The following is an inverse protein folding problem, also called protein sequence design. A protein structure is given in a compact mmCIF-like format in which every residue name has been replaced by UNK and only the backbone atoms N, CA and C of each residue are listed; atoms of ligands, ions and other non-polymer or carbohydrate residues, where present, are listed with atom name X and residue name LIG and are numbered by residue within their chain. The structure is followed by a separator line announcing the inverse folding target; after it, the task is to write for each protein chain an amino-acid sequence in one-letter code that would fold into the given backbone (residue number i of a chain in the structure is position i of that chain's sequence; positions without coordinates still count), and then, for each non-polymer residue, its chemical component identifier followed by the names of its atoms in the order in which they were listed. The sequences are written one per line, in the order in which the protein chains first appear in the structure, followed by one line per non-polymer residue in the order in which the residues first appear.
data_IF_573511569874
#
_entry.id   IF_573511569874
#
_cell.length_a   1.000
_cell.length_b   1.000
_cell.length_c   1.000
_cell.angle_alpha   90.00
_cell.angle_beta   90.00
_cell.angle_gamma   90.00
#
_symmetry.space_group_name_H-M   'P 1'
#
loop_
_entity.id
_entity.type
_entity.pdbx_description
1 polymer ?
#
# COMPACT_ATOMS: atom_id res chain seq x y z
N UNK A 1 -10.28 -12.15 -20.82
CA UNK A 1 -10.07 -12.18 -19.51
C UNK A 1 -10.71 -11.26 -19.10
N UNK A 2 -11.09 -10.95 -17.34
CA UNK A 2 -11.44 -9.75 -17.10
C UNK A 2 -10.09 -9.23 -16.22
N UNK A 3 -9.97 -8.18 -16.53
CA UNK A 3 -8.76 -7.11 -15.61
C UNK A 3 -9.64 -6.60 -14.29
N UNK A 4 -9.25 -6.98 -13.19
CA UNK A 4 -9.69 -5.61 -12.02
C UNK A 4 -8.31 -4.69 -11.55
N UNK A 5 -9.12 -3.39 -11.69
CA UNK A 5 -8.08 -2.25 -11.58
C UNK A 5 -8.18 -1.91 -9.78
N UNK A 6 -6.98 -1.97 -9.17
CA UNK A 6 -6.83 -1.22 -8.10
C UNK A 6 -5.61 -0.17 -7.77
N UNK A 7 -5.62 0.51 -6.87
CA UNK A 7 -4.39 1.55 -6.76
C UNK A 7 -4.17 1.67 -4.70
N UNK A 8 -3.02 1.84 -4.54
CA UNK A 8 -2.98 2.34 -3.71
C UNK A 8 -1.71 3.04 -3.25
N UNK A 9 -0.81 3.16 -2.01
CA UNK A 9 0.66 3.57 -1.80
C UNK A 9 1.39 3.15 -1.32
N UNK A 10 2.90 3.34 -1.46
CA UNK A 10 3.57 3.23 -0.25
C UNK A 10 3.55 4.21 0.64
N UNK A 11 3.24 4.03 1.51
CA UNK A 11 3.10 5.06 3.42
C UNK A 11 3.95 4.83 4.08
N UNK A 12 4.78 6.36 3.94
CA UNK A 12 6.17 6.58 4.46
C UNK A 12 5.93 7.44 5.78
N UNK A 13 7.23 7.02 6.32
CA UNK A 13 7.47 8.72 7.69
C UNK A 13 9.00 8.88 7.94
N UNK A 14 9.21 9.73 7.99
CA UNK A 14 10.85 10.24 8.54
C UNK A 14 10.81 10.11 9.93
N UNK A 15 11.37 9.87 10.77
CA UNK A 15 11.88 9.76 12.05
C UNK A 15 13.15 10.00 12.66
N UNK A 16 13.36 10.81 13.14
CA UNK A 16 15.05 10.65 13.83
C UNK A 16 15.85 10.73 12.65
N UNK A 17 15.58 11.69 10.95
CA UNK A 17 16.51 11.45 10.24
C UNK A 17 16.29 9.84 9.13
N UNK A 18 15.01 9.14 9.56
CA UNK A 18 15.33 7.58 8.95
C UNK A 18 13.86 7.32 8.39
N UNK A 19 13.90 6.39 7.54
CA UNK A 19 12.68 6.50 6.99
C UNK A 19 12.14 5.19 7.53
N UNK A 20 10.56 5.08 7.69
CA UNK A 20 9.69 4.25 8.65
C UNK A 20 8.68 3.81 7.20
N UNK A 21 8.51 2.17 6.99
CA UNK A 21 7.09 2.12 6.27
C UNK A 21 6.03 1.18 7.00
N UNK A 22 4.70 1.76 6.19
CA UNK A 22 3.70 1.39 6.98
C UNK A 22 3.25 0.11 6.24
N UNK A 23 3.56 -0.95 6.96
CA UNK A 23 2.63 -2.52 6.60
C UNK A 23 1.70 -2.78 7.27
N UNK A 24 0.50 -3.47 6.38
CA UNK A 24 -0.75 -4.10 6.52
C UNK A 24 -0.84 -5.62 6.55
N UNK A 25 -1.40 -6.03 7.73
CA UNK A 25 -1.43 -7.55 7.30
C UNK A 25 -2.98 -7.90 7.65
N UNK A 26 -3.31 -8.80 6.18
CA UNK A 26 -4.75 -8.86 6.14
C UNK A 26 -5.21 -9.71 6.63
N UNK A 27 -6.35 -9.82 7.22
CA UNK A 27 -7.23 -10.61 8.51
C UNK A 27 -7.26 -11.86 7.73
N UNK A 28 -7.49 -11.85 6.19
CA UNK A 28 -8.19 -13.00 5.45
C UNK A 28 -6.64 -13.70 5.33
N UNK A 29 -5.77 -13.72 4.99
CA UNK A 29 -4.42 -14.45 4.47
C UNK A 29 -3.41 -14.27 5.65
N UNK A 30 -3.28 -13.37 6.37
CA UNK A 30 -2.38 -13.23 7.07
C UNK A 30 -0.40 -12.78 6.55
N UNK A 31 -1.20 -12.21 5.03
CA UNK A 31 -0.64 -11.67 4.16
C UNK A 31 0.24 -10.42 4.53
N UNK A 32 1.80 -9.95 4.63
CA UNK A 32 1.52 -8.09 4.59
C UNK A 32 2.31 -7.74 3.40
N UNK A 33 1.29 -6.54 3.27
CA UNK A 33 1.30 -5.92 2.21
C UNK A 33 1.19 -4.57 2.18
N UNK A 34 0.65 -3.64 1.37
CA UNK A 34 0.84 -2.25 1.44
C UNK A 34 -0.28 -2.06 1.41
N UNK A 35 -1.09 -0.52 1.67
CA UNK A 35 -2.25 0.35 1.80
C UNK A 35 -2.85 0.23 0.21
N UNK A 36 -4.34 -0.51 -0.39
CA UNK A 36 -4.17 -0.88 -1.24
C UNK A 36 -6.08 -1.42 -1.49
N UNK A 37 -6.60 -0.90 -2.51
CA UNK A 37 -8.25 -1.57 -3.08
C UNK A 37 -8.47 -1.19 -4.05
N UNK A 38 -9.72 -1.53 -4.51
CA UNK A 38 -10.68 -1.80 -5.93
C UNK A 38 -11.00 -0.35 -6.09
N UNK A 39 -10.55 -0.06 -7.38
CA UNK A 39 -11.14 1.10 -7.82
C UNK A 39 -12.60 1.11 -7.83
N UNK A 40 -13.45 2.09 -7.54
CA UNK A 40 -15.08 2.17 -7.54
C UNK A 40 -15.35 3.38 -8.77
N UNK A 41 -16.56 3.03 -8.90
CA UNK A 41 -17.47 4.19 -9.90
C UNK A 41 -16.83 5.22 -10.20
N UNK A 42 -16.65 6.14 -11.08
CA UNK A 42 -16.49 7.50 -10.79
C UNK A 42 -15.21 7.76 -10.29
N UNK A 43 -14.28 6.93 -9.60
CA UNK A 43 -13.04 7.08 -9.05
C UNK A 43 -11.49 7.01 -10.23
N UNK A 44 -11.21 7.84 -10.07
CA UNK A 44 -9.43 8.05 -10.33
C UNK A 44 -8.48 7.27 -9.45
N UNK A 45 -7.07 6.90 -10.41
CA UNK A 45 -6.14 6.20 -9.44
C UNK A 45 -5.80 6.47 -7.98
N UNK A 46 -5.51 7.82 -8.06
CA UNK A 46 -5.24 8.82 -6.61
C UNK A 46 -6.47 8.69 -5.87
N UNK A 47 -7.58 9.34 -6.59
CA UNK A 47 -8.93 8.95 -5.08
C UNK A 47 -8.80 7.71 -4.67
N UNK A 48 -8.79 6.63 -5.64
CA UNK A 48 -8.73 5.28 -4.79
C UNK A 48 -7.92 5.15 -3.97
N UNK A 49 -6.49 5.11 -4.26
CA UNK A 49 -5.53 5.05 -3.36
C UNK A 49 -6.17 6.30 -2.26
N UNK A 50 -5.84 7.22 -1.80
CA UNK A 50 -6.42 8.06 -0.60
C UNK A 50 -7.46 7.42 0.17
N UNK A 51 -8.91 6.82 -0.70
CA UNK A 51 -9.49 6.65 0.30
C UNK A 51 -9.32 5.35 0.43
N UNK A 52 -9.09 4.17 0.05
CA UNK A 52 -8.38 2.92 0.19
C UNK A 52 -7.59 2.89 1.72
N UNK A 53 -6.45 4.27 1.51
CA UNK A 53 -5.61 4.30 2.63
C UNK A 53 -6.54 5.19 3.82
N UNK A 54 -7.38 5.95 3.80
CA UNK A 54 -8.30 6.12 4.90
C UNK A 54 -9.28 5.06 5.60
N UNK A 55 -9.85 4.33 4.44
CA UNK A 55 -10.59 3.12 5.15
C UNK A 55 -10.02 2.21 5.84
N UNK A 56 -8.33 1.88 5.39
CA UNK A 56 -7.61 0.72 6.13
C UNK A 56 -6.62 1.26 7.51
N UNK A 57 -6.67 2.49 7.26
CA UNK A 57 -5.74 3.21 8.49
C UNK A 57 -5.68 4.17 9.26
N UNK A 58 -6.84 4.91 8.74
CA UNK A 58 -7.60 6.25 8.99
C UNK A 58 -6.71 7.64 9.03
N UNK A 59 -5.80 7.43 8.18
CA UNK A 59 -5.01 8.11 7.58
C UNK A 59 -5.44 9.05 7.06
N UNK A 60 -5.33 10.24 6.43
CA UNK A 60 -5.83 11.23 5.96
C UNK A 60 -4.22 11.39 5.10
N UNK A 61 -4.17 10.93 3.51
CA UNK A 61 -2.79 11.41 2.61
C UNK A 61 -2.73 12.17 1.73
N UNK A 62 -1.41 12.92 1.27
CA UNK A 62 -1.55 13.39 -0.03
C UNK A 62 -0.66 12.75 -0.92
N UNK A 63 -1.31 12.19 -1.88
CA UNK A 63 -0.54 11.09 -2.84
C UNK A 63 0.58 12.47 -3.81
N UNK A 64 1.70 11.81 -3.70
CA UNK A 64 3.25 12.13 -4.55
C UNK A 64 3.19 11.30 -6.20
N UNK A 65 2.38 11.74 -7.04
CA UNK A 65 2.41 10.99 -7.82
C UNK A 65 3.09 10.96 -8.82
N UNK A 66 4.10 11.81 -8.53
CA UNK A 66 5.83 11.31 -9.41
C UNK A 66 6.34 10.09 -9.32
N UNK A 67 6.13 9.51 -8.47
CA UNK A 67 6.31 8.10 -8.62
C UNK A 67 5.16 7.27 -8.71
N UNK A 68 5.01 6.36 -10.00
CA UNK A 68 3.89 5.52 -10.17
C UNK A 68 4.26 4.66 -10.34
N UNK A 69 4.40 2.84 -9.87
CA UNK A 69 4.92 1.66 -10.35
C UNK A 69 3.07 1.13 -10.45
N UNK A 70 3.24 -0.21 -11.28
CA UNK A 70 1.99 -1.02 -11.69
C UNK A 70 2.77 -2.42 -11.45
N UNK A 71 1.93 -2.74 -10.11
CA UNK A 71 2.32 -4.40 -10.07
C UNK A 71 0.60 -5.19 -10.95
N UNK A 72 0.88 -6.05 -11.08
CA UNK A 72 -0.13 -7.15 -11.93
C UNK A 72 0.19 -8.68 -12.07
N UNK A 73 -0.67 -9.24 -11.50
CA UNK A 73 -0.53 -11.04 -11.35
C UNK A 73 -1.83 -11.40 -11.45
N UNK A 74 -1.88 -12.69 -12.07
CA UNK A 74 -3.42 -13.27 -12.37
C UNK A 74 -3.75 -13.85 -10.81
N UNK A 75 -4.97 -14.21 -10.54
CA UNK A 75 -6.20 -14.48 -9.85
C UNK A 75 -6.70 -15.81 -9.95
N UNK A 76 -7.10 -16.49 -8.54
CA UNK A 76 -7.01 -17.94 -8.21
C UNK A 76 -8.90 -18.40 -9.85
N UNK A 77 -9.19 -17.20 -9.82
CA UNK A 77 -10.31 -16.59 -10.06
C UNK A 77 -9.98 -16.85 -11.65
N UNK A 78 -9.18 -16.96 -12.37
CA UNK A 78 -9.13 -16.38 -14.00
C UNK A 78 -8.97 -15.10 -14.13
N UNK A 79 -9.25 -14.63 -13.37
CA UNK A 79 -9.13 -12.63 -13.49
C UNK A 79 -7.59 -12.13 -13.41
N UNK A 80 -7.29 -11.19 -13.91
CA UNK A 80 -6.07 -10.15 -14.13
C UNK A 80 -6.31 -9.42 -13.33
N UNK A 81 -5.51 -9.26 -11.97
CA UNK A 81 -5.24 -7.67 -11.30
C UNK A 81 -4.17 -7.00 -11.84
N UNK A 82 -4.39 -5.82 -11.38
CA UNK A 82 -3.83 -4.47 -12.11
C UNK A 82 -3.67 -3.33 -11.06
N UNK A 83 -2.19 -3.66 -10.27
CA UNK A 83 -2.69 -2.69 -9.12
C UNK A 83 -1.37 -1.30 -9.44
N UNK A 84 -1.96 0.10 -9.22
CA UNK A 84 -1.15 1.43 -9.45
C UNK A 84 -0.63 1.69 -8.10
N UNK A 85 0.72 1.87 -7.71
CA UNK A 85 1.15 2.00 -6.34
C UNK A 85 1.60 3.61 -6.78
N UNK A 86 1.31 4.29 -5.91
CA UNK A 86 2.23 5.80 -5.60
C UNK A 86 3.31 5.81 -4.08
N UNK A 87 3.63 7.04 -3.82
CA UNK A 87 3.66 7.21 -2.46
C UNK A 87 3.13 8.22 -1.95
N UNK A 88 3.42 8.43 -0.60
CA UNK A 88 2.59 9.39 0.24
C UNK A 88 3.59 9.62 1.68
N UNK A 89 4.02 10.48 1.85
CA UNK A 89 4.58 10.99 3.10
C UNK A 89 3.64 11.92 3.85
N UNK A 90 4.09 10.96 5.23
CA UNK A 90 3.21 11.11 6.14
C UNK A 90 3.95 12.23 7.50
N UNK A 91 2.98 12.57 8.06
CA UNK A 91 3.69 13.01 9.52
C UNK A 91 4.10 12.06 11.13
N UNK A 92 5.54 11.96 11.21
CA UNK A 92 5.45 10.77 12.25
C UNK A 92 4.91 10.65 13.47
N UNK A 93 3.56 12.04 13.78
CA UNK A 93 2.86 11.44 15.06
C UNK A 93 1.98 11.37 14.78
N UNK A 94 1.39 10.63 12.88
CA UNK A 94 0.37 10.50 12.87
C UNK A 94 -0.07 9.13 13.48
N UNK A 95 -1.45 8.77 13.90
CA UNK A 95 -1.61 7.38 14.56
C UNK A 95 -2.57 6.70 13.62
N UNK A 96 -2.24 5.39 13.60
CA UNK A 96 -2.31 4.34 12.39
C UNK A 96 -3.72 4.05 13.10
N UNK A 97 -4.96 3.74 12.65
CA UNK A 97 -6.44 3.28 13.46
C UNK A 97 -6.47 2.09 12.61
N UNK A 98 -5.98 0.77 12.38
CA UNK A 98 -6.79 -0.18 11.11
C UNK A 98 -7.97 -0.38 11.49
N UNK A 99 -8.42 -0.66 10.53
CA UNK A 99 -9.89 -1.52 10.05
C UNK A 99 -9.76 -2.94 10.04
N UNK A 100 -10.82 -3.43 11.63
CA UNK A 100 -10.65 -4.50 11.98
C UNK A 100 -10.89 -5.75 11.05
N UNK A 101 -12.26 -5.60 10.00
CA UNK A 101 -12.35 -6.42 9.54
C UNK A 101 -11.26 -7.08 8.52
N UNK A 102 -10.61 -5.94 7.79
CA UNK A 102 -9.58 -6.43 6.69
C UNK A 102 -8.54 -6.49 7.38
N UNK A 103 -7.84 -5.83 7.81
CA UNK A 103 -6.27 -5.75 9.04
C UNK A 103 -6.47 -6.10 9.78
N UNK A 104 -5.65 -7.40 9.81
CA UNK A 104 -5.49 -8.07 11.55
C UNK A 104 -4.49 -7.34 12.13
N UNK A 105 -3.35 -6.84 12.03
CA UNK A 105 -1.87 -6.17 12.40
C UNK A 105 -1.57 -5.04 11.58
N UNK A 106 -0.98 -4.11 11.79
CA UNK A 106 -0.13 -3.31 11.16
C UNK A 106 0.94 -2.84 12.19
N UNK A 107 2.15 -2.08 11.20
CA UNK A 107 3.15 -1.74 11.83
C UNK A 107 4.44 -0.64 10.67
N UNK A 108 4.99 -0.41 11.86
CA UNK A 108 6.11 1.05 10.50
C UNK A 108 7.42 0.20 10.56
N UNK A 109 8.06 0.10 9.99
CA UNK A 109 9.26 -1.04 9.41
C UNK A 109 10.21 -0.23 8.98
N UNK A 110 11.78 -0.16 9.17
CA UNK A 110 12.61 0.33 8.36
C UNK A 110 12.77 -0.31 6.99
N UNK A 111 13.48 -0.02 5.96
CA UNK A 111 13.52 -0.50 4.47
C UNK A 111 13.92 -2.07 4.72
N UNK A 112 14.98 -2.49 5.47
CA UNK A 112 15.23 -3.76 5.54
C UNK A 112 14.12 -4.87 5.97
N UNK A 113 13.44 -4.30 7.31
CA UNK A 113 12.67 -5.25 8.23
C UNK A 113 11.40 -5.27 7.23
N UNK A 114 11.56 -4.03 6.40
CA UNK A 114 9.65 -4.27 5.60
C UNK A 114 9.75 -4.99 4.10
N UNK A 115 11.37 -4.78 3.75
CA UNK A 115 11.63 -5.84 2.92
C UNK A 115 11.09 -7.03 2.89
N UNK A 116 12.04 -7.56 4.32
CA UNK A 116 11.97 -9.18 4.58
C UNK A 116 9.93 -9.64 5.08
N UNK A 117 9.68 -8.51 5.10
CA UNK A 117 8.29 -8.71 6.11
C UNK A 117 7.18 -8.44 4.82
N UNK A 118 7.28 -8.02 3.20
CA UNK A 118 6.50 -8.02 2.61
C UNK A 118 6.33 -9.60 2.06
N UNK A 119 4.95 -10.48 1.77
CA UNK A 119 5.11 -11.35 1.84
C UNK A 119 5.14 -12.09 0.04
N UNK A 120 4.88 -10.61 -0.60
CA UNK A 120 5.23 -11.23 -2.13
C UNK A 120 6.41 -10.56 -2.96
N UNK A 121 7.20 -11.11 -3.47
CA UNK A 121 8.31 -11.04 -4.21
C UNK A 121 8.23 -9.56 -4.87
N UNK A 122 6.90 -9.14 -6.00
CA UNK A 122 6.62 -8.33 -6.42
C UNK A 122 6.52 -6.87 -5.75
N UNK A 123 6.03 -7.35 -4.88
CA UNK A 123 6.32 -5.62 -3.62
C UNK A 123 7.18 -5.33 -2.76
N UNK A 124 7.74 -6.69 -2.78
CA UNK A 124 9.85 -6.43 -2.42
C UNK A 124 10.02 -5.46 -3.59
N UNK A 125 10.00 -5.66 -4.87
CA UNK A 125 10.61 -4.81 -5.88
C UNK A 125 10.34 -3.31 -5.94
N UNK A 126 8.71 -3.55 -5.49
CA UNK A 126 8.30 -1.52 -5.48
C UNK A 126 8.74 -0.98 -4.76
N UNK A 127 9.01 -1.82 -3.43
CA UNK A 127 9.27 -1.22 -2.20
C UNK A 127 10.61 -0.64 -2.64
N UNK A 128 11.61 -1.79 -3.09
CA UNK A 128 12.89 -0.77 -3.74
C UNK A 128 12.68 0.06 -4.38
N UNK A 129 11.79 -0.06 -5.64
CA UNK A 129 11.95 1.74 -6.33
C UNK A 129 11.30 2.25 -5.57
N UNK A 130 10.52 2.48 -5.04
CA UNK A 130 10.00 3.49 -3.94
C UNK A 130 10.94 4.12 -2.84
N UNK A 131 11.83 2.99 -2.74
CA UNK A 131 12.83 3.52 -1.69
C UNK A 131 13.69 4.09 -2.83
N UNK A 132 14.44 4.22 -3.24
CA UNK A 132 15.25 4.75 -4.17
C UNK A 132 14.82 6.45 -5.31
N UNK A 133 13.40 6.59 -5.10
CA UNK A 133 12.90 7.82 -5.24
C UNK A 133 13.14 8.65 -4.31
#
# INVERSE_FOLDING_TARGET
MVTEYASGAVVYQIRDGKIWYLLLQSATSDFWGLPKGHVEPNENLIQTAVREIREETNLKTQIDSNFKQKVEYDMKNGHHKDVTFYVSRVAPEVKVRKQDEEINSFGWFDYEDAYKKLTYDNLRQLLKSADEY
#
